data_IF_402238798350
#
_entry.id   IF_402238798350
#
_cell.length_a   1.000
_cell.length_b   1.000
_cell.length_c   1.000
_cell.angle_alpha   90.00
_cell.angle_beta   90.00
_cell.angle_gamma   90.00
#
_symmetry.space_group_name_H-M   'P 1'
#
loop_
_entity.id
_entity.type
_entity.pdbx_description
1 polymer ?
#
# COMPACT_ATOMS: atom_id res chain seq x y z
N UNK A 1 3.40 -15.97 -4.84
CA UNK A 1 3.86 -15.08 -5.79
C UNK A 1 5.56 -14.61 -5.56
N UNK A 2 6.05 -14.06 -6.56
CA UNK A 2 7.17 -13.66 -6.18
C UNK A 2 6.90 -11.92 -6.47
N UNK A 3 8.02 -11.20 -6.49
CA UNK A 3 8.33 -9.86 -6.32
C UNK A 3 8.09 -8.88 -7.80
N UNK A 4 8.83 -10.22 -8.27
CA UNK A 4 8.76 -9.75 -10.37
C UNK A 4 7.46 -10.28 -10.84
N UNK A 5 6.87 -11.38 -9.99
CA UNK A 5 4.93 -11.84 -10.56
C UNK A 5 4.59 -10.46 -10.36
N UNK A 6 4.61 -10.17 -8.67
CA UNK A 6 3.72 -8.56 -8.31
C UNK A 6 4.24 -7.32 -9.61
N UNK A 7 5.50 -7.15 -9.79
CA UNK A 7 5.84 -5.86 -11.16
C UNK A 7 5.27 -6.11 -11.61
N UNK A 8 5.30 -7.12 -13.06
CA UNK A 8 4.64 -7.36 -14.09
C UNK A 8 3.41 -7.57 -14.03
N UNK A 9 2.39 -7.36 -13.08
CA UNK A 9 1.07 -8.17 -12.53
C UNK A 9 0.97 -6.36 -12.84
N UNK A 10 1.20 -5.50 -12.17
CA UNK A 10 1.39 -3.79 -11.64
C UNK A 10 0.87 -3.56 -13.32
N UNK A 11 2.24 -3.65 -14.33
CA UNK A 11 2.89 -3.07 -15.21
C UNK A 11 1.83 -3.26 -16.29
N UNK A 12 1.41 -4.83 -16.36
CA UNK A 12 -0.02 -4.67 -16.91
C UNK A 12 -1.20 -4.27 -16.53
N UNK A 13 -1.72 -3.96 -15.20
CA UNK A 13 -3.07 -3.16 -14.93
C UNK A 13 -2.52 -1.81 -15.01
N UNK A 14 -1.16 -1.57 -15.07
CA UNK A 14 -1.19 0.32 -15.56
C UNK A 14 -1.24 0.51 -16.76
N UNK A 15 -1.02 -0.57 -17.68
CA UNK A 15 -1.34 -0.70 -18.95
C UNK A 15 -2.44 -0.51 -19.84
N UNK A 16 -3.51 -1.05 -18.70
CA UNK A 16 -5.35 -1.18 -19.03
C UNK A 16 -5.12 -2.50 -19.78
N UNK A 17 -4.05 -3.66 -19.65
CA UNK A 17 -4.27 -4.83 -20.25
C UNK A 17 -5.15 -6.05 -19.71
N UNK A 18 -4.86 -6.04 -17.97
CA UNK A 18 -5.45 -6.94 -17.34
C UNK A 18 -6.50 -6.52 -16.47
N UNK A 19 -7.38 -6.78 -15.83
CA UNK A 19 -7.66 -6.62 -14.36
C UNK A 19 -8.51 -5.67 -14.58
N UNK A 20 -8.94 -4.58 -15.37
CA UNK A 20 -9.86 -3.51 -15.42
C UNK A 20 -10.78 -3.13 -14.41
N UNK A 21 -10.98 -4.41 -13.51
CA UNK A 21 -12.01 -4.30 -12.52
C UNK A 21 -11.41 -4.25 -11.36
N UNK A 22 -10.59 -4.58 -11.26
CA UNK A 22 -10.03 -4.79 -10.00
C UNK A 22 -10.28 -3.96 -8.92
N UNK A 23 -10.53 -4.11 -8.08
CA UNK A 23 -10.70 -3.18 -6.95
C UNK A 23 -9.88 -3.14 -5.55
N UNK A 24 -9.28 -4.10 -5.23
CA UNK A 24 -8.07 -4.78 -4.04
C UNK A 24 -7.87 -6.07 -4.45
N UNK A 25 -6.71 -5.95 -4.14
CA UNK A 25 -5.56 -7.08 -3.96
C UNK A 25 -4.65 -7.18 -2.90
N UNK A 26 -5.02 -8.32 -1.88
CA UNK A 26 -3.93 -8.70 -1.27
C UNK A 26 -3.08 -10.07 -1.39
N UNK A 27 -1.83 -9.66 -1.05
CA UNK A 27 -0.71 -10.88 -1.48
C UNK A 27 0.31 -11.04 0.01
N UNK A 28 0.13 -12.33 -0.10
CA UNK A 28 1.19 -13.30 1.17
C UNK A 28 2.37 -13.81 0.85
N UNK A 29 3.39 -13.27 0.87
CA UNK A 29 4.56 -13.95 0.26
C UNK A 29 5.01 -15.01 0.92
N UNK A 30 4.20 -15.73 2.28
CA UNK A 30 4.71 -16.48 3.15
C UNK A 30 5.46 -16.29 4.13
N UNK A 31 5.47 -17.03 5.08
CA UNK A 31 6.26 -17.00 6.52
C UNK A 31 8.12 -17.25 6.41
N UNK A 32 8.77 -16.06 6.58
CA UNK A 32 9.95 -15.32 6.42
C UNK A 32 10.40 -14.86 5.70
N UNK A 33 9.41 -14.29 4.35
CA UNK A 33 9.84 -13.70 3.31
C UNK A 33 9.45 -12.27 3.68
N UNK A 34 10.44 -11.17 3.21
CA UNK A 34 10.05 -9.62 3.29
C UNK A 34 9.88 -9.31 1.73
N UNK A 35 8.96 -8.26 1.58
CA UNK A 35 8.51 -7.85 0.17
C UNK A 35 9.83 -7.02 0.35
N UNK A 36 10.38 -7.21 -1.11
CA UNK A 36 11.02 -6.70 -1.93
C UNK A 36 10.44 -5.48 -2.42
N UNK A 37 10.06 -4.64 -1.86
CA UNK A 37 9.88 -2.87 -2.60
C UNK A 37 10.09 -2.81 -3.89
N UNK A 38 11.54 -2.83 -4.12
CA UNK A 38 12.41 -2.46 -5.29
C UNK A 38 12.25 -3.31 -6.15
N UNK A 39 12.05 -4.25 -5.65
CA UNK A 39 11.45 -5.23 -7.26
C UNK A 39 10.18 -5.01 -7.79
N UNK A 40 9.34 -4.68 -6.43
CA UNK A 40 7.75 -4.46 -7.09
C UNK A 40 7.82 -3.30 -7.77
N UNK A 41 8.41 -2.03 -7.27
CA UNK A 41 8.19 -0.79 -7.61
C UNK A 41 8.78 -0.44 -8.79
N UNK A 42 9.63 -0.88 -9.22
CA UNK A 42 10.77 -1.09 -10.74
C UNK A 42 10.39 -0.34 -11.66
N UNK A 43 10.28 0.71 -12.20
CA UNK A 43 9.57 1.19 -13.23
C UNK A 43 8.23 1.46 -13.68
N UNK A 44 7.72 1.82 -12.07
CA UNK A 44 5.95 1.93 -12.27
C UNK A 44 5.55 3.19 -12.28
N UNK A 45 6.83 4.02 -11.52
CA UNK A 45 6.90 5.35 -11.69
C UNK A 45 5.54 6.08 -10.34
N UNK A 46 5.72 5.55 -9.18
CA UNK A 46 4.43 5.50 -7.93
C UNK A 46 5.00 6.99 -7.37
N UNK A 47 3.59 7.60 -7.71
CA UNK A 47 3.51 8.70 -6.70
C UNK A 47 3.45 8.53 -5.10
N UNK A 48 4.43 9.08 -4.97
CA UNK A 48 4.34 9.21 -2.93
C UNK A 48 3.27 10.18 -2.56
N UNK A 49 2.30 9.56 -1.97
CA UNK A 49 1.07 10.65 -1.59
C UNK A 49 1.20 11.45 0.19
N UNK A 50 1.34 12.58 0.46
CA UNK A 50 1.02 12.92 1.85
C UNK A 50 0.80 12.19 2.93
N UNK A 51 0.97 11.50 4.23
CA UNK A 51 0.83 11.17 5.10
C UNK A 51 -0.31 11.74 5.93
N UNK A 52 -0.40 12.91 6.00
CA UNK A 52 -0.99 13.84 6.63
C UNK A 52 -2.55 14.60 6.24
N UNK A 53 -2.52 14.74 4.81
CA UNK A 53 -3.90 15.14 4.17
C UNK A 53 -3.95 14.36 3.02
N UNK A 54 -3.66 13.30 2.53
CA UNK A 54 -4.04 12.10 1.76
C UNK A 54 -4.75 11.54 2.63
N UNK A 55 -6.34 10.79 2.36
CA UNK A 55 -6.91 10.29 3.05
C UNK A 55 -8.13 9.52 1.57
N UNK A 56 -8.17 8.55 1.93
CA UNK A 56 -9.11 7.33 1.17
C UNK A 56 -10.06 6.18 1.93
N UNK A 57 -11.32 6.41 2.03
CA UNK A 57 -11.86 5.42 2.49
C UNK A 57 -11.86 4.04 1.70
N UNK A 58 -11.80 2.96 1.83
CA UNK A 58 -11.90 2.09 1.41
C UNK A 58 -12.87 0.77 1.92
N UNK A 59 -14.04 0.11 1.62
CA UNK A 59 -14.55 -0.98 2.47
C UNK A 59 -13.71 -2.42 2.10
N UNK A 60 -13.17 -2.64 3.37
CA UNK A 60 -12.22 -4.28 3.78
C UNK A 60 -13.62 -5.40 4.03
N UNK A 61 -13.40 -6.70 3.22
CA UNK A 61 -14.56 -8.15 3.56
C UNK A 61 -13.31 -8.15 5.22
N UNK A 62 -14.24 -8.32 5.89
CA UNK A 62 -13.91 -8.72 7.52
C UNK A 62 -13.97 -10.36 7.20
N UNK A 63 -13.82 -11.14 7.78
CA UNK A 63 -13.53 -12.49 7.92
C UNK A 63 -12.44 -13.20 9.32
N UNK A 64 -13.45 -13.32 9.67
CA UNK A 64 -13.12 -13.97 11.48
C UNK A 64 -14.31 -15.19 11.79
N UNK A 65 -13.43 -15.85 12.71
CA UNK A 65 -14.35 -17.19 13.06
C UNK A 65 -15.91 -16.91 13.59
N UNK A 66 -15.95 -15.65 13.99
CA UNK A 66 -17.11 -15.04 14.62
C UNK A 66 -17.75 -14.38 13.51
N UNK A 67 -17.33 -13.87 13.23
CA UNK A 67 -17.63 -12.29 12.07
C UNK A 67 -17.28 -12.70 10.81
N UNK A 68 -18.63 -12.54 9.63
CA UNK A 68 -18.21 -11.95 8.65
C UNK A 68 -19.12 -10.72 7.97
N UNK A 69 -18.49 -9.82 7.62
CA UNK A 69 -18.67 -8.99 7.42
C UNK A 69 -17.96 -7.70 6.16
N UNK A 70 -18.71 -6.66 6.42
CA UNK A 70 -17.88 -5.54 5.46
C UNK A 70 -17.76 -4.12 6.51
N UNK A 71 -16.23 -3.35 6.87
CA UNK A 71 -16.09 -2.47 7.75
C UNK A 71 -15.72 -1.48 6.61
N UNK A 72 -15.65 -0.51 7.07
CA UNK A 72 -14.75 0.97 6.47
C UNK A 72 -13.56 1.03 7.23
N UNK A 73 -12.57 1.49 6.69
CA UNK A 73 -11.00 1.55 6.66
C UNK A 73 -10.85 2.72 5.71
N UNK A 74 -9.65 3.29 6.38
CA UNK A 74 -9.40 4.60 6.18
C UNK A 74 -7.11 4.16 5.54
N UNK A 75 -7.51 4.64 4.52
CA UNK A 75 -6.06 4.60 4.53
C UNK A 75 -5.27 6.28 4.22
N UNK A 76 -4.33 6.51 5.04
CA UNK A 76 -3.56 7.76 4.83
C UNK A 76 -2.26 7.68 4.55
N UNK A 77 -1.99 8.40 2.98
CA UNK A 77 -0.61 8.04 2.60
C UNK A 77 -0.90 7.10 1.34
N UNK A 78 0.75 6.41 1.03
CA UNK A 78 0.54 5.59 0.56
C UNK A 78 0.78 6.05 -1.01
N UNK A 79 1.79 4.93 -1.89
CA UNK A 79 1.84 5.37 -3.05
C UNK A 79 0.88 5.02 -4.14
N UNK A 80 0.65 6.03 -4.67
CA UNK A 80 -0.40 5.63 -6.09
C UNK A 80 0.34 5.30 -7.34
N UNK A 81 0.09 4.51 -7.83
CA UNK A 81 -0.09 3.95 -9.79
C UNK A 81 -1.13 4.76 -10.48
N UNK A 82 -0.69 5.51 -11.07
CA UNK A 82 -1.89 5.91 -12.27
C UNK A 82 -2.14 4.68 -13.55
N UNK A 83 -3.28 4.07 -13.53
CA UNK A 83 -3.38 4.08 -15.04
C UNK A 83 -3.60 5.10 -16.32
N UNK A 84 -3.36 4.23 -17.50
CA UNK A 84 -3.61 5.13 -18.69
C UNK A 84 -4.95 5.74 -18.66
N UNK A 85 -6.23 4.93 -18.07
CA UNK A 85 -7.68 5.78 -18.25
C UNK A 85 -7.61 6.95 -16.97
N UNK A 86 -6.34 6.72 -15.95
CA UNK A 86 -6.70 7.90 -15.21
C UNK A 86 -6.86 6.88 -13.46
N UNK A 87 -7.50 6.13 -13.80
CA UNK A 87 -7.44 5.30 -12.38
C UNK A 87 -6.84 5.52 -11.70
N UNK A 88 -6.93 5.55 -10.34
CA UNK A 88 -5.74 5.38 -9.22
C UNK A 88 -5.46 4.15 -8.52
N UNK A 89 -4.55 3.49 -8.51
CA UNK A 89 -4.41 2.22 -7.54
C UNK A 89 -3.33 2.73 -5.96
N UNK A 90 -3.81 2.73 -4.90
CA UNK A 90 -2.76 2.73 -3.92
C UNK A 90 -2.10 1.76 -3.28
N UNK A 91 -0.89 1.84 -3.30
CA UNK A 91 -0.16 0.52 -2.75
C UNK A 91 -0.22 0.83 -0.94
N UNK A 92 0.02 -0.15 -0.48
CA UNK A 92 -0.01 0.18 1.05
C UNK A 92 1.90 0.12 1.70
N UNK A 93 2.05 1.02 0.93
CA UNK A 93 3.73 1.56 1.21
C UNK A 93 3.98 2.69 1.53
N UNK A 94 4.78 3.24 2.72
CA UNK A 94 4.36 4.12 3.10
C UNK A 94 2.70 5.04 3.68
N UNK A 95 2.45 4.10 4.46
CA UNK A 95 0.87 4.79 4.67
C UNK A 95 0.45 4.40 5.80
N UNK A 96 -0.56 5.04 6.40
CA UNK A 96 -0.88 4.60 7.83
C UNK A 96 -2.57 3.73 7.33
N UNK A 97 -3.12 3.03 8.29
CA UNK A 97 -4.96 2.24 8.36
C UNK A 97 -5.16 2.38 9.33
N UNK A 98 -6.22 2.84 9.40
CA UNK A 98 -7.18 3.26 10.73
C UNK A 98 -8.49 3.05 10.42
N UNK A 99 -9.43 2.92 11.59
CA UNK A 99 -10.53 2.24 11.22
C UNK A 99 -11.69 3.97 11.10
N UNK A 100 -10.91 5.09 11.83
CA UNK A 100 -11.89 6.58 11.44
C UNK A 100 -10.90 7.08 10.60
N UNK A 101 -11.46 8.83 10.01
CA UNK A 101 -10.68 9.40 9.11
C UNK A 101 -9.76 9.90 10.21
N UNK A 102 -10.18 10.44 11.32
CA UNK A 102 -9.34 11.64 11.95
C UNK A 102 -8.65 10.83 13.19
N UNK A 103 -8.00 9.57 12.92
CA UNK A 103 -7.31 9.03 13.66
C UNK A 103 -6.13 9.70 13.92
N UNK A 104 -4.95 9.67 14.54
CA UNK A 104 -3.71 10.38 15.31
C UNK A 104 -3.08 9.73 14.56
N UNK A 105 -2.35 9.54 13.73
CA UNK A 105 -1.09 9.15 13.36
C UNK A 105 0.50 9.17 14.10
N UNK A 106 0.44 7.68 14.61
CA UNK A 106 1.49 7.58 15.51
C UNK A 106 3.08 8.13 15.00
N UNK A 107 3.54 8.82 15.84
CA UNK A 107 5.54 9.25 15.51
C UNK A 107 6.08 8.11 15.05
N UNK A 108 5.99 7.05 15.25
CA UNK A 108 7.33 6.16 14.54
C UNK A 108 6.54 6.02 13.26
N UNK A 109 5.05 5.92 12.99
CA UNK A 109 4.35 5.99 11.06
C UNK A 109 5.20 7.05 10.85
N UNK A 110 5.15 8.13 11.70
CA UNK A 110 5.89 9.77 10.92
C UNK A 110 6.98 9.72 10.49
N UNK A 111 7.81 9.43 11.66
CA UNK A 111 9.42 9.42 11.21
C UNK A 111 10.01 8.50 9.99
N UNK A 112 8.81 6.82 9.83
CA UNK A 112 8.89 5.87 9.02
C UNK A 112 8.88 6.36 7.65
N UNK A 113 7.88 7.19 7.47
CA UNK A 113 7.59 8.07 6.07
C UNK A 113 8.55 8.86 5.66
N UNK A 114 8.90 9.89 6.43
CA UNK A 114 9.69 11.29 6.39
C UNK A 114 10.74 11.00 5.98
N UNK A 115 11.76 9.68 6.67
CA UNK A 115 12.49 8.68 6.17
C UNK A 115 12.70 8.83 4.51
N UNK A 116 11.68 8.11 3.80
CA UNK A 116 11.69 7.10 2.79
C UNK A 116 10.70 8.03 1.75
N UNK A 117 9.99 9.09 1.84
CA UNK A 117 9.37 9.69 1.23
C UNK A 117 9.89 10.21 -0.19
N UNK A 118 11.32 10.82 0.47
CA UNK A 118 12.10 11.60 -1.22
C UNK A 118 12.99 10.78 -1.46
N UNK A 119 12.72 9.51 -1.79
CA UNK A 119 13.55 8.55 -2.26
C UNK A 119 13.19 8.04 -3.53
N UNK A 120 13.76 7.76 -4.26
CA UNK A 120 13.79 7.57 -5.90
C UNK A 120 13.02 5.85 -6.20
N UNK A 121 12.21 5.57 -5.64
CA UNK A 121 11.16 4.26 -5.64
C UNK A 121 11.38 4.11 -7.76
N UNK A 122 11.53 4.84 -8.04
CA UNK A 122 11.52 4.05 -9.30
C UNK A 122 12.81 3.39 -9.65
N UNK A 123 14.00 3.84 -9.36
CA UNK A 123 15.65 3.41 -9.20
C UNK A 123 14.82 1.87 -8.89
N UNK A 124 14.32 1.61 -8.38
CA UNK A 124 14.64 0.12 -7.64
C UNK A 124 16.03 -0.34 -6.84
N UNK A 125 16.27 1.09 -6.22
CA UNK A 125 17.41 0.93 -5.86
C UNK A 125 17.70 1.81 -4.48
N UNK A 126 16.28 1.71 -3.20
CA UNK A 126 16.21 2.32 -2.16
C UNK A 126 16.86 1.60 -1.19
N UNK A 127 17.90 1.83 -0.63
CA UNK A 127 18.21 1.07 0.87
C UNK A 127 17.03 1.50 1.54
N UNK A 128 16.89 0.19 2.15
CA UNK A 128 16.07 -0.03 3.12
C UNK A 128 16.31 -0.37 4.37
N UNK A 129 16.99 -0.02 5.42
CA UNK A 129 17.49 -0.26 6.88
C UNK A 129 16.70 -1.52 7.13
N UNK A 130 16.61 -2.68 6.85
CA UNK A 130 16.09 -3.86 7.72
C UNK A 130 16.29 -3.44 9.33
N UNK A 131 14.98 -3.94 10.01
CA UNK A 131 15.36 -3.73 11.55
C UNK A 131 15.61 -2.60 12.20
N UNK A 132 15.23 -0.95 11.57
CA UNK A 132 15.77 0.32 12.61
C UNK A 132 14.12 0.15 13.77
N UNK A 133 14.63 0.29 14.98
CA UNK A 133 13.75 0.89 15.76
C UNK A 133 12.20 1.23 15.42
N UNK A 134 12.26 2.65 14.79
CA UNK A 134 10.70 2.69 14.59
C UNK A 134 9.95 2.40 13.79
N UNK A 135 10.56 1.56 12.37
CA UNK A 135 9.80 0.37 11.26
C UNK A 135 9.09 -0.98 12.84
N UNK A 136 10.23 -1.28 13.52
CA UNK A 136 9.92 -2.59 14.26
C UNK A 136 8.57 -2.08 15.32
N UNK A 137 9.17 -0.72 15.64
CA UNK A 137 7.79 -0.51 16.71
C UNK A 137 6.33 0.20 15.91
N UNK A 138 6.32 0.67 14.21
CA UNK A 138 5.77 1.03 13.54
C UNK A 138 4.58 -0.49 13.20
N UNK A 139 5.42 -1.51 12.85
CA UNK A 139 5.03 -3.04 12.80
C UNK A 139 4.03 -3.62 14.23
N UNK A 140 5.11 -3.28 15.28
CA UNK A 140 4.63 -4.28 16.25
C UNK A 140 3.42 -3.08 16.86
N UNK A 141 3.16 -1.89 16.33
CA UNK A 141 1.44 -1.23 16.54
C UNK A 141 0.17 -1.32 15.71
N UNK A 142 0.97 -2.36 14.73
CA UNK A 142 0.17 -2.68 13.63
C UNK A 142 -0.65 -1.82 12.45
N UNK A 143 0.38 -0.70 12.58
CA UNK A 143 0.51 0.79 11.79
C UNK A 143 1.36 0.65 10.55
N UNK A 144 2.44 0.37 10.24
CA UNK A 144 2.96 -0.37 8.95
C UNK A 144 2.48 -1.81 8.59
N UNK A 145 2.37 -1.93 7.09
CA UNK A 145 1.85 -3.21 6.77
C UNK A 145 2.78 -4.46 7.65
N UNK A 146 2.41 -5.47 7.21
CA UNK A 146 3.35 -6.82 7.47
C UNK A 146 4.70 -6.76 6.78
N UNK A 147 5.60 -7.49 6.54
CA UNK A 147 6.87 -7.22 6.27
C UNK A 147 6.58 -8.32 5.11
N UNK A 148 5.76 -9.71 5.19
CA UNK A 148 5.35 -10.44 4.62
C UNK A 148 4.05 -10.35 3.25
N UNK A 149 3.63 -8.98 2.98
CA UNK A 149 2.40 -8.56 2.55
C UNK A 149 2.29 -7.24 1.81
N UNK A 150 1.95 -7.68 0.70
CA UNK A 150 1.65 -6.27 -0.37
C UNK A 150 -0.02 -6.48 -0.51
N UNK A 151 -0.75 -4.81 -0.41
CA UNK A 151 -1.67 -4.41 -0.37
C UNK A 151 -1.72 -3.35 -1.28
N UNK A 152 -2.99 -3.02 -2.27
CA UNK A 152 -3.05 -2.42 -3.46
C UNK A 152 -4.90 -2.44 -3.06
N UNK A 153 -5.25 -1.19 -3.22
CA UNK A 153 -6.82 -0.77 -3.67
C UNK A 153 -6.74 0.33 -4.77
N UNK A 154 -7.74 -0.07 -5.49
CA UNK A 154 -7.62 0.65 -6.33
C UNK A 154 -9.44 2.17 -6.07
N UNK A 155 -9.30 2.96 -6.46
CA UNK A 155 -10.10 4.40 -6.67
C UNK A 155 -10.42 4.73 -8.00
N UNK A 156 -11.23 3.85 -8.37
CA UNK A 156 -11.84 4.56 -9.77
C UNK A 156 -12.33 5.87 -9.49
N UNK A 157 -12.11 6.84 -10.38
CA UNK A 157 -13.03 7.97 -10.36
C UNK A 157 -14.13 7.70 -10.78
N UNK A 158 -14.95 6.96 -10.94
CA UNK A 158 -15.95 6.60 -12.13
C UNK A 158 -16.86 6.10 -11.19
N UNK A 159 -16.69 5.33 -10.16
CA UNK A 159 -17.08 4.29 -9.39
C UNK A 159 -17.27 4.69 -8.36
N UNK A 160 -18.47 5.41 -7.80
CA UNK A 160 -18.68 5.52 -6.82
C UNK A 160 -19.51 4.66 -5.84
N UNK A 161 -18.44 3.51 -5.31
CA UNK A 161 -19.20 2.92 -4.34
C UNK A 161 -18.24 3.61 -3.04
N UNK A 162 -18.49 4.33 -1.96
CA UNK A 162 -17.79 4.98 -0.72
C UNK A 162 -18.24 4.03 0.49
#
# INVERSE_FOLDING_TARGET
MSSEEVNLFLKNWKEGKTNNRLERIEINFGEGKVVDWNGILKGLEPKITDLKTTKRKYIKTIKTEEFKGRAASWIHGGLDIQREDGTIATIFHLCFVSSEENTEIPQPTIDYFEKYRDKDWNSGEVEIEEDGDAEKEGRRLGRLMPIDRFELVVFDPNNHIY
#
